data_IF_876683065602
#
_entry.id   IF_876683065602
#
_cell.length_a   1.000
_cell.length_b   1.000
_cell.length_c   1.000
_cell.angle_alpha   90.00
_cell.angle_beta   90.00
_cell.angle_gamma   90.00
#
_symmetry.space_group_name_H-M   'P 1'
#
loop_
_entity.id
_entity.type
_entity.pdbx_description
1 polymer ?
#
# COMPACT_ATOMS: atom_id res chain seq x y z
N UNK A 1 -28.09 40.26 14.71
CA UNK A 1 -26.94 39.47 15.04
C UNK A 1 -27.45 38.42 14.07
N UNK A 2 -26.68 38.38 12.85
CA UNK A 2 -26.76 37.35 11.79
C UNK A 2 -25.63 36.08 12.21
N UNK A 3 -26.46 34.84 12.15
CA UNK A 3 -25.97 33.67 12.27
C UNK A 3 -25.05 33.45 11.29
N UNK A 4 -24.08 33.10 11.95
CA UNK A 4 -22.10 32.94 10.99
C UNK A 4 -22.30 31.56 11.02
N UNK A 5 -22.48 31.29 11.77
CA UNK A 5 -22.63 29.38 12.61
C UNK A 5 -22.55 28.73 11.42
N UNK A 6 -23.60 28.55 10.85
CA UNK A 6 -23.87 27.51 9.41
C UNK A 6 -23.25 27.73 8.62
N UNK A 7 -22.72 28.86 7.98
CA UNK A 7 -21.62 28.83 6.37
C UNK A 7 -20.47 28.10 6.81
N UNK A 8 -19.90 28.15 8.17
CA UNK A 8 -18.70 27.66 8.48
C UNK A 8 -18.15 25.86 8.72
N UNK A 9 -19.98 25.68 8.30
CA UNK A 9 -20.32 24.09 8.76
C UNK A 9 -19.95 23.77 7.30
N UNK A 10 -20.41 23.74 6.65
CA UNK A 10 -20.66 23.47 5.13
C UNK A 10 -18.98 23.06 4.66
N UNK A 11 -18.28 24.34 4.86
CA UNK A 11 -16.98 24.70 4.67
C UNK A 11 -16.16 23.36 5.35
N UNK A 12 -16.08 23.05 6.71
CA UNK A 12 -15.76 22.03 7.39
C UNK A 12 -16.00 20.73 6.57
N UNK A 13 -17.39 20.22 6.57
CA UNK A 13 -17.51 19.12 5.44
C UNK A 13 -16.61 19.10 4.26
N UNK A 14 -16.68 20.32 3.46
CA UNK A 14 -16.17 20.24 2.28
C UNK A 14 -14.38 20.10 2.27
N UNK A 15 -13.85 20.31 3.19
CA UNK A 15 -12.47 20.22 3.46
C UNK A 15 -12.25 19.02 3.88
N UNK A 16 -13.38 18.51 4.77
CA UNK A 16 -13.32 16.90 4.97
C UNK A 16 -13.24 15.58 4.12
N UNK A 17 -14.48 16.30 2.97
CA UNK A 17 -14.57 15.06 1.62
C UNK A 17 -13.70 15.26 0.83
N UNK A 18 -13.19 16.46 0.80
CA UNK A 18 -11.87 16.82 -0.38
C UNK A 18 -10.82 16.42 -0.06
N UNK A 19 -9.88 16.45 1.23
CA UNK A 19 -8.93 15.44 2.46
C UNK A 19 -9.35 14.12 2.40
N UNK A 20 -10.12 13.40 2.33
CA UNK A 20 -11.00 11.88 2.14
C UNK A 20 -10.64 11.54 0.92
N UNK A 21 -11.22 12.44 -0.31
CA UNK A 21 -10.90 12.16 -1.95
C UNK A 21 -9.89 12.04 -1.76
N UNK A 22 -8.86 12.97 -1.66
CA UNK A 22 -6.93 13.01 -1.96
C UNK A 22 -6.50 11.94 -0.94
N UNK A 23 -6.73 11.79 -0.24
CA UNK A 23 -6.05 10.60 1.00
C UNK A 23 -6.99 9.08 0.30
N UNK A 24 -7.91 9.27 -0.04
CA UNK A 24 -8.13 7.82 -1.04
C UNK A 24 -7.55 7.37 -2.43
N UNK A 25 -7.45 9.24 -2.72
CA UNK A 25 -6.91 8.55 -3.99
C UNK A 25 -5.26 8.35 -4.20
N UNK A 26 -4.74 8.67 -2.94
CA UNK A 26 -3.02 8.78 -2.87
C UNK A 26 -3.25 7.24 -2.28
N UNK A 27 -4.19 6.78 -1.39
CA UNK A 27 -4.05 4.81 -1.36
C UNK A 27 -4.09 4.63 -2.19
N UNK A 28 -5.11 4.64 -3.35
CA UNK A 28 -4.73 3.81 -4.43
C UNK A 28 -3.43 3.72 -5.43
N UNK A 29 -2.47 4.79 -4.86
CA UNK A 29 -1.82 4.94 -5.94
C UNK A 29 -0.50 3.21 -5.24
N UNK A 30 -0.54 3.73 -4.04
CA UNK A 30 0.29 2.74 -3.41
C UNK A 30 -0.49 0.85 -3.09
N UNK A 31 -1.63 1.38 -2.80
CA UNK A 31 -2.32 -0.42 -2.71
C UNK A 31 -2.49 -1.07 -4.09
N UNK A 32 -2.51 -1.82 -4.92
CA UNK A 32 -2.26 -2.95 -5.76
C UNK A 32 -3.95 -3.64 -5.55
N UNK A 33 -4.88 -3.11 -5.52
CA UNK A 33 -6.22 -3.68 -5.39
C UNK A 33 -5.97 -5.28 -5.93
N UNK A 34 -5.56 -5.55 -7.30
CA UNK A 34 -5.70 -6.53 -8.74
C UNK A 34 -4.48 -6.76 -8.55
N UNK A 35 -3.80 -7.99 -8.37
CA UNK A 35 -2.39 -8.24 -9.80
C UNK A 35 -2.04 -9.39 -8.66
N UNK A 36 -1.26 -10.50 -9.09
CA UNK A 36 0.07 -11.55 -8.91
C UNK A 36 1.16 -10.60 -7.95
N UNK A 37 1.40 -11.18 -7.57
CA UNK A 37 2.87 -11.12 -6.57
C UNK A 37 3.73 -12.05 -6.39
N UNK A 38 4.85 -12.17 -7.37
CA UNK A 38 5.76 -12.65 -7.29
C UNK A 38 6.97 -12.12 -5.82
N UNK A 39 7.53 -13.13 -5.16
CA UNK A 39 8.51 -13.39 -4.38
C UNK A 39 9.36 -14.27 -4.76
N UNK A 40 11.02 -13.74 -5.36
CA UNK A 40 11.94 -14.72 -5.48
C UNK A 40 12.71 -14.56 -4.03
N UNK A 41 12.93 -15.26 -3.63
CA UNK A 41 14.04 -15.29 -2.00
C UNK A 41 15.40 -15.28 -2.64
N UNK A 42 16.22 -15.51 -3.75
CA UNK A 42 17.33 -16.06 -3.94
C UNK A 42 18.08 -14.39 -4.21
N UNK A 43 17.10 -13.70 -4.85
CA UNK A 43 17.62 -12.31 -5.15
C UNK A 43 16.77 -10.71 -4.41
N UNK A 44 15.92 -11.14 -3.29
CA UNK A 44 15.17 -10.32 -2.61
C UNK A 44 14.19 -9.60 -3.90
N UNK A 45 13.88 -10.27 -4.84
CA UNK A 45 13.14 -9.12 -5.96
C UNK A 45 11.64 -9.46 -6.11
N UNK A 46 10.98 -8.79 -5.72
CA UNK A 46 9.81 -8.30 -5.98
C UNK A 46 8.98 -8.34 -7.46
N UNK A 47 8.51 -9.34 -7.80
CA UNK A 47 7.71 -9.18 -9.26
C UNK A 47 5.88 -8.64 -9.17
N UNK A 48 5.87 -7.58 -9.51
CA UNK A 48 4.36 -7.39 -9.75
C UNK A 48 3.86 -7.27 -11.12
N UNK A 49 2.49 -7.84 -11.18
CA UNK A 49 2.45 -8.10 -12.51
C UNK A 49 0.61 -7.78 -12.23
N UNK A 50 0.15 -7.02 -13.08
CA UNK A 50 -1.56 -6.78 -12.60
C UNK A 50 -2.18 -6.29 -14.30
N UNK A 51 -3.55 -6.38 -14.57
CA UNK A 51 -4.18 -5.68 -15.86
C UNK A 51 -3.09 -4.22 -16.27
N UNK A 52 -2.88 -3.86 -15.44
CA UNK A 52 -2.36 -2.15 -15.67
C UNK A 52 -0.84 -1.67 -15.31
N UNK A 53 -0.58 -2.74 -15.00
CA UNK A 53 0.99 -2.75 -14.16
C UNK A 53 2.10 -3.86 -14.01
N UNK A 54 2.90 -4.27 -15.02
CA UNK A 54 4.32 -5.51 -15.17
C UNK A 54 5.41 -4.42 -14.21
N UNK A 55 5.85 -4.63 -13.24
CA UNK A 55 7.28 -4.10 -13.22
C UNK A 55 8.18 -5.12 -11.65
N UNK A 56 8.98 -5.00 -11.57
CA UNK A 56 10.49 -5.94 -10.89
C UNK A 56 11.31 -5.18 -10.45
N UNK A 57 11.45 -5.31 -8.71
CA UNK A 57 12.56 -4.46 -8.37
C UNK A 57 13.26 -5.24 -7.14
N UNK A 58 14.09 -5.02 -6.40
CA UNK A 58 14.45 -5.44 -4.94
C UNK A 58 14.02 -4.68 -4.02
N UNK A 59 13.20 -6.18 -2.92
CA UNK A 59 12.74 -5.41 -1.70
C UNK A 59 14.38 -4.96 -1.00
N UNK A 60 13.97 -3.13 -0.58
CA UNK A 60 14.67 -2.58 0.21
C UNK A 60 14.34 -2.68 1.81
N UNK A 61 12.88 -2.83 1.93
CA UNK A 61 12.57 -2.97 3.20
C UNK A 61 10.71 -3.24 3.18
N UNK A 62 10.58 -3.83 4.85
CA UNK A 62 9.22 -4.26 4.69
C UNK A 62 8.70 -4.07 5.91
N UNK A 63 7.65 -3.75 6.23
CA UNK A 63 6.68 -3.15 7.74
C UNK A 63 5.54 -3.54 7.16
N UNK A 64 5.39 -4.18 8.73
CA UNK A 64 3.75 -4.11 9.16
C UNK A 64 3.25 -3.46 10.04
N UNK A 65 1.76 -2.48 9.47
CA UNK A 65 1.20 -1.65 9.90
C UNK A 65 -0.23 -1.87 10.38
N UNK A 66 -0.64 -1.86 11.65
CA UNK A 66 -1.66 -2.45 12.79
C UNK A 66 -2.22 -3.90 12.55
N UNK A 67 -1.12 -4.41 12.11
CA UNK A 67 -0.97 -6.13 11.71
C UNK A 67 -2.21 -6.60 10.52
N UNK A 68 -2.42 -5.85 9.96
CA UNK A 68 -3.63 -5.82 8.77
C UNK A 68 -3.17 -5.45 7.25
N UNK A 69 -1.91 -4.57 7.38
CA UNK A 69 -1.36 -4.08 6.28
C UNK A 69 0.28 -4.31 6.31
N UNK A 70 0.83 -4.57 4.85
CA UNK A 70 2.29 -4.61 4.54
C UNK A 70 2.65 -3.88 3.61
N UNK A 71 3.70 -2.99 4.09
CA UNK A 71 4.31 -1.91 3.58
C UNK A 71 5.65 -2.42 2.75
N UNK A 72 5.49 -2.79 1.48
CA UNK A 72 6.98 -3.27 0.61
C UNK A 72 7.25 -1.66 -0.32
N UNK A 73 8.46 -1.88 0.50
CA UNK A 73 9.46 -0.57 0.00
C UNK A 73 10.31 -1.51 -0.93
N UNK A 74 10.01 -1.04 -2.67
CA UNK A 74 10.99 -1.81 -4.00
C UNK A 74 11.59 -0.72 -4.07
N UNK A 75 12.95 -1.35 -4.34
CA UNK A 75 14.26 -0.18 -5.53
C UNK A 75 14.06 -0.88 -7.36
N UNK A 76 13.08 -0.02 -7.88
CA UNK A 76 13.15 -0.09 -9.05
C UNK A 76 14.53 -0.02 -10.01
N UNK A 77 14.85 -0.19 -11.01
CA UNK A 77 15.88 0.60 -12.00
C UNK A 77 15.69 2.17 -12.19
N UNK A 78 14.49 2.29 -12.26
CA UNK A 78 13.89 3.98 -12.07
C UNK A 78 13.22 4.66 -11.15
N UNK A 79 13.08 3.96 -10.17
CA UNK A 79 12.47 4.90 -8.83
C UNK A 79 12.02 3.51 -8.04
N UNK A 80 12.06 4.14 -6.18
CA UNK A 80 11.78 3.47 -5.59
C UNK A 80 10.30 3.41 -5.40
N UNK A 81 9.79 2.27 -4.93
CA UNK A 81 8.10 2.04 -5.25
C UNK A 81 7.59 1.64 -3.96
N UNK A 82 6.72 1.88 -3.57
CA UNK A 82 5.88 1.37 -2.52
C UNK A 82 4.85 0.34 -2.63
N UNK A 83 4.65 -0.35 -1.91
CA UNK A 83 3.36 -1.18 -2.52
C UNK A 83 2.49 -1.32 -1.21
N UNK A 84 1.33 -1.20 -0.99
CA UNK A 84 0.93 -1.67 0.67
C UNK A 84 -0.12 -2.93 -0.16
N UNK A 85 -0.09 -3.90 0.92
CA UNK A 85 -0.72 -5.12 0.91
C UNK A 85 -1.47 -5.15 2.19
N UNK A 86 -2.93 -5.56 1.39
CA UNK A 86 -3.88 -5.40 2.90
C UNK A 86 -4.14 -7.32 3.29
N UNK A 87 -4.07 -7.56 4.36
CA UNK A 87 -4.40 -8.59 4.87
C UNK A 87 -5.69 -9.63 4.19
N UNK A 88 -6.75 -8.64 4.46
CA UNK A 88 -7.82 -9.48 3.47
C UNK A 88 -7.90 -9.35 2.18
N UNK A 89 -7.08 -9.25 1.34
CA UNK A 89 -7.16 -8.58 0.24
C UNK A 89 -6.54 -10.90 0.02
N UNK A 90 -6.38 -11.33 0.66
CA UNK A 90 -5.70 -12.92 0.58
C UNK A 90 -6.08 -13.94 1.70
N UNK A 91 -6.16 -15.44 1.87
CA UNK A 91 -6.33 -16.09 3.24
C UNK A 91 -5.18 -15.56 3.60
N UNK A 92 -5.77 -15.92 4.50
CA UNK A 92 -4.96 -15.86 6.13
C UNK A 92 -3.69 -16.97 5.95
N UNK A 93 -3.43 -18.32 5.76
CA UNK A 93 -2.25 -18.70 5.30
C UNK A 93 -1.17 -18.01 4.67
N UNK A 94 -2.33 -17.74 3.08
CA UNK A 94 -1.08 -16.89 2.50
C UNK A 94 -0.47 -16.05 2.84
N UNK A 95 -1.26 -14.80 3.86
CA UNK A 95 -0.36 -13.59 4.70
C UNK A 95 0.15 -14.49 5.42
N UNK A 96 0.35 -14.96 6.58
CA UNK A 96 1.27 -15.37 7.26
C UNK A 96 2.59 -16.03 6.49
N UNK A 97 2.63 -16.73 5.40
CA UNK A 97 3.44 -17.56 4.51
C UNK A 97 4.38 -15.86 4.14
N UNK A 98 3.46 -15.26 3.70
CA UNK A 98 3.91 -14.27 2.90
C UNK A 98 4.63 -13.27 3.55
N UNK A 99 4.41 -12.70 4.76
CA UNK A 99 5.15 -12.21 6.18
C UNK A 99 5.99 -12.24 6.58
N UNK A 100 5.99 -13.71 6.77
CA UNK A 100 7.07 -14.61 7.21
C UNK A 100 8.66 -14.40 6.06
N UNK A 101 8.54 -15.14 4.68
CA UNK A 101 9.22 -15.00 3.91
C UNK A 101 9.80 -13.42 3.57
N UNK A 102 8.74 -12.45 3.75
CA UNK A 102 9.26 -11.06 3.68
C UNK A 102 9.93 -10.55 4.41
N UNK A 103 9.82 -10.90 5.78
CA UNK A 103 10.75 -10.59 7.20
C UNK A 103 11.82 -11.55 6.76
N UNK A 104 12.26 -12.83 6.93
CA UNK A 104 13.46 -13.71 6.70
C UNK A 104 13.66 -12.91 5.51
N UNK A 105 13.67 -12.26 4.50
CA UNK A 105 14.70 -11.88 3.26
C UNK A 105 14.79 -10.21 4.11
N UNK A 106 13.79 -9.72 4.81
CA UNK A 106 14.73 -8.55 5.22
C UNK A 106 15.34 -8.02 6.68
N UNK A 107 15.88 -9.85 7.00
CA UNK A 107 16.79 -9.35 8.20
C UNK A 107 18.01 -10.15 8.15
N UNK A 108 18.05 -10.68 6.34
CA UNK A 108 19.54 -11.13 6.08
C UNK A 108 20.12 -10.41 5.28
#
# INVERSE_FOLDING_TARGET
MIVIVPTLWWWHIGTCLFGYALARQRTHQYFIVTGHLGLLPEHMTVIVSGRQYQWQGQLTAAQVYFHCVLLLTVKTEQRTRHIGIMRHAMKEEQWRHLCRHVFEMTES
#
